data_IF_861277185833
#
_entry.id   IF_861277185833
#
_cell.length_a   1.000
_cell.length_b   1.000
_cell.length_c   1.000
_cell.angle_alpha   90.00
_cell.angle_beta   90.00
_cell.angle_gamma   90.00
#
_symmetry.space_group_name_H-M   'P 1'
#
loop_
_entity.id
_entity.type
_entity.pdbx_description
1 polymer ?
#
# COMPACT_ATOMS: atom_id res chain seq x y z
N UNK A 1 -3.07 -4.68 -16.28
CA UNK A 1 -2.16 -4.31 -15.84
C UNK A 1 -2.45 -5.89 -14.75
N UNK A 2 -1.54 -6.68 -14.33
CA UNK A 2 -2.78 -7.90 -12.96
C UNK A 2 -2.93 -7.39 -12.06
N UNK A 3 -3.05 -7.75 -11.38
CA UNK A 3 -3.43 -6.99 -9.49
C UNK A 3 -2.50 -7.15 -8.70
N UNK A 4 -1.74 -8.24 -9.05
CA UNK A 4 0.16 -8.34 -8.25
C UNK A 4 0.97 -7.72 -8.86
N UNK A 5 0.79 -7.18 -9.97
CA UNK A 5 1.97 -6.32 -10.67
C UNK A 5 1.23 -5.14 -10.07
N UNK A 6 0.13 -4.35 -10.00
CA UNK A 6 -0.22 -3.33 -9.38
C UNK A 6 0.29 -3.31 -8.08
N UNK A 7 -0.01 -3.99 -7.22
CA UNK A 7 0.39 -4.22 -5.49
C UNK A 7 2.02 -4.52 -5.65
N UNK A 8 2.57 -4.86 -6.58
CA UNK A 8 3.72 -4.48 -6.58
C UNK A 8 4.60 -2.72 -6.78
N UNK A 9 3.94 -2.45 -7.62
CA UNK A 9 3.84 -1.25 -8.16
C UNK A 9 3.80 -0.02 -7.06
N UNK A 10 2.54 -0.51 -6.38
CA UNK A 10 1.78 0.41 -4.98
C UNK A 10 2.92 0.36 -3.96
N UNK A 11 4.18 -0.55 -3.84
CA UNK A 11 4.82 -1.11 -3.00
C UNK A 11 6.10 0.02 -3.29
N UNK A 12 6.16 -0.13 -4.63
CA UNK A 12 7.62 0.85 -4.88
C UNK A 12 7.63 1.96 -4.66
N UNK A 13 6.43 2.58 -5.34
CA UNK A 13 5.62 3.90 -4.98
C UNK A 13 6.32 4.55 -3.84
N UNK A 14 5.55 3.54 -2.75
CA UNK A 14 5.40 3.79 -1.76
C UNK A 14 6.87 4.14 -0.82
N UNK A 15 7.66 3.03 -1.37
CA UNK A 15 8.80 2.96 -1.02
C UNK A 15 9.73 3.89 -1.57
N UNK A 16 9.66 4.61 -2.19
CA UNK A 16 10.14 5.61 -3.02
C UNK A 16 10.07 7.23 -2.26
N UNK A 17 9.08 7.29 -1.36
CA UNK A 17 8.95 8.17 -0.18
C UNK A 17 9.11 7.39 1.16
N UNK A 18 9.93 6.46 1.08
CA UNK A 18 10.79 5.88 2.34
C UNK A 18 9.43 5.36 3.36
N UNK A 19 8.30 5.05 2.27
CA UNK A 19 7.33 4.43 3.50
C UNK A 19 7.85 3.21 4.08
N UNK A 20 7.77 3.08 5.19
CA UNK A 20 8.16 2.35 6.34
C UNK A 20 7.21 0.86 6.50
N UNK A 21 7.90 -0.28 6.93
CA UNK A 21 7.57 -1.53 7.13
C UNK A 21 6.41 -1.99 6.11
N UNK A 22 6.74 -1.62 4.35
CA UNK A 22 5.90 -1.74 3.93
C UNK A 22 5.58 -3.94 3.61
N UNK A 23 4.67 -3.65 3.67
CA UNK A 23 3.62 -5.14 3.62
C UNK A 23 2.61 -5.44 2.62
N UNK A 24 2.93 -6.67 1.68
CA UNK A 24 1.68 -6.68 0.83
C UNK A 24 0.83 -8.33 1.23
N UNK A 25 -0.04 -7.77 1.42
CA UNK A 25 -1.19 -9.34 1.83
C UNK A 25 -1.59 -10.03 0.63
N UNK A 26 -1.86 -11.43 0.34
CA UNK A 26 -2.15 -11.61 -0.65
C UNK A 26 -4.07 -12.05 0.04
N UNK A 27 -4.83 -12.01 -0.19
CA UNK A 27 -5.74 -12.39 0.26
C UNK A 27 -6.92 -12.53 -0.58
N UNK A 28 -6.70 -13.10 -1.92
CA UNK A 28 -7.58 -13.40 -2.92
C UNK A 28 -8.44 -14.70 -2.49
N UNK A 29 -8.13 -15.37 -1.59
CA UNK A 29 -8.39 -16.62 -1.13
C UNK A 29 -9.11 -16.24 0.50
N UNK A 30 -9.21 -14.94 0.88
CA UNK A 30 -9.77 -14.44 2.27
C UNK A 30 -10.57 -13.85 1.90
N UNK A 31 -10.58 -13.06 0.93
CA UNK A 31 -11.42 -12.07 0.72
C UNK A 31 -12.25 -11.54 -0.94
N UNK A 32 -13.41 -11.61 -0.97
CA UNK A 32 -14.22 -11.20 -2.11
C UNK A 32 -14.14 -10.07 -2.51
N UNK A 33 -13.29 -8.91 -1.64
CA UNK A 33 -13.87 -7.44 -1.68
C UNK A 33 -11.87 -7.11 -2.70
N UNK A 34 -11.04 -7.65 -2.62
CA UNK A 34 -10.19 -7.09 -3.02
C UNK A 34 -9.06 -8.64 -2.91
N UNK A 35 -8.04 -8.12 -4.44
CA UNK A 35 -6.92 -9.34 -4.15
C UNK A 35 -6.08 -9.23 -3.16
N UNK A 36 -5.48 -8.11 -3.24
CA UNK A 36 -4.56 -7.55 -2.31
C UNK A 36 -4.23 -6.55 -1.45
N UNK A 37 -4.02 -6.62 -0.60
CA UNK A 37 -3.88 -4.87 0.53
C UNK A 37 -2.34 -4.66 1.04
N UNK A 38 -2.05 -3.32 0.90
CA UNK A 38 -0.51 -2.82 0.37
C UNK A 38 -0.75 -2.18 1.83
N UNK A 39 0.30 -2.37 2.43
CA UNK A 39 -0.14 -1.57 4.01
C UNK A 39 1.92 -1.18 4.04
N UNK A 40 2.01 0.54 4.47
CA UNK A 40 2.87 0.88 4.74
C UNK A 40 2.48 1.88 5.62
N UNK A 41 3.92 2.40 5.87
CA UNK A 41 3.84 3.40 7.74
C UNK A 41 4.77 4.75 7.00
N UNK A 42 3.78 5.73 7.86
CA UNK A 42 4.86 6.93 7.95
C UNK A 42 4.74 7.87 9.05
N UNK A 43 5.75 8.69 9.01
CA UNK A 43 6.30 9.63 10.64
C UNK A 43 5.41 10.15 11.13
N UNK A 44 5.03 10.83 9.73
CA UNK A 44 4.22 12.42 10.13
C UNK A 44 3.43 12.83 8.87
N UNK A 45 2.61 13.61 9.13
CA UNK A 45 1.29 13.80 8.20
C UNK A 45 2.02 14.66 6.70
N UNK A 46 2.90 15.25 6.76
CA UNK A 46 4.08 15.34 5.08
C UNK A 46 4.16 14.23 5.03
N UNK A 47 4.73 13.38 5.45
CA UNK A 47 5.10 11.78 5.25
C UNK A 47 3.97 11.10 4.21
N UNK A 48 3.11 10.77 5.13
CA UNK A 48 1.37 10.46 4.74
C UNK A 48 1.50 11.05 3.22
N UNK A 49 1.33 12.30 3.31
CA UNK A 49 0.59 12.99 1.76
C UNK A 49 1.68 12.46 0.77
N UNK A 50 3.12 12.42 1.11
CA UNK A 50 4.03 12.28 0.05
C UNK A 50 3.55 10.68 -0.32
N UNK A 51 3.50 10.01 0.39
CA UNK A 51 3.46 8.24 -0.04
C UNK A 51 1.92 8.42 -0.90
N UNK A 52 1.03 9.34 -0.41
CA UNK A 52 -0.50 9.12 -0.80
C UNK A 52 0.04 9.66 -2.49
N UNK A 53 0.65 11.02 -2.51
CA UNK A 53 0.58 11.56 -3.71
C UNK A 53 1.70 10.88 -4.82
N UNK A 54 2.77 9.89 -4.29
CA UNK A 54 3.38 8.93 -5.24
C UNK A 54 2.57 8.42 -5.79
N UNK A 55 1.83 7.71 -5.44
CA UNK A 55 1.06 6.69 -5.51
C UNK A 55 -0.01 6.88 -6.67
N UNK A 56 -1.07 7.75 -6.11
CA UNK A 56 -1.79 8.55 -7.10
C UNK A 56 -1.28 9.10 -8.13
N UNK A 57 -0.68 10.19 -7.93
CA UNK A 57 0.23 10.80 -9.14
C UNK A 57 0.84 9.82 -10.51
N UNK A 58 1.31 8.91 -10.07
CA UNK A 58 2.24 7.93 -10.52
C UNK A 58 1.48 7.29 -10.99
N UNK A 59 0.46 6.64 -10.47
CA UNK A 59 -0.82 5.23 -11.08
C UNK A 59 -1.48 6.13 -12.46
N UNK A 60 -1.58 7.25 -11.84
CA UNK A 60 -2.37 8.11 -12.97
C UNK A 60 -1.71 8.61 -13.98
N UNK A 61 -0.30 8.81 -13.86
CA UNK A 61 0.14 9.69 -15.32
C UNK A 61 0.88 8.31 -15.93
N UNK A 62 1.23 7.56 -15.40
CA UNK A 62 2.00 6.14 -15.97
C UNK A 62 1.21 5.15 -16.27
N UNK A 63 -0.02 5.28 -15.65
CA UNK A 63 -0.85 3.74 -15.67
C UNK A 63 -2.02 4.14 -16.41
N UNK A 64 -2.84 5.71 -15.75
CA UNK A 64 -4.04 5.79 -16.52
C UNK A 64 -4.84 5.40 -15.47
N UNK A 65 -4.06 5.38 -14.40
CA UNK A 65 -4.87 4.45 -13.31
C UNK A 65 -5.38 5.79 -12.22
N UNK A 66 -6.88 5.62 -11.94
CA UNK A 66 -6.79 6.57 -10.60
C UNK A 66 -8.23 5.33 -9.46
N UNK A 67 -7.47 5.61 -8.25
CA UNK A 67 -8.53 5.38 -7.43
C UNK A 67 -10.19 5.14 -7.32
N UNK A 68 -10.71 3.94 -7.31
CA UNK A 68 -12.14 3.97 -7.12
C UNK A 68 -12.81 4.81 -5.95
N UNK A 69 -11.74 5.02 -5.12
CA UNK A 69 -12.31 5.82 -3.41
C UNK A 69 -11.18 6.45 -2.93
N UNK A 70 -11.11 7.14 -2.17
CA UNK A 70 -10.23 7.20 -1.59
C UNK A 70 -10.69 8.04 -0.13
N UNK A 71 -10.74 6.83 1.21
CA UNK A 71 -11.08 6.77 2.67
C UNK A 71 -9.82 7.57 3.72
N UNK A 72 -10.18 7.79 4.33
CA UNK A 72 -9.86 8.50 5.47
C UNK A 72 -8.81 10.12 5.12
N UNK A 73 -8.23 10.43 6.25
CA UNK A 73 -7.63 11.61 6.19
C UNK A 73 -6.56 11.48 6.49
N UNK A 74 -5.27 12.66 6.52
CA UNK A 74 -4.18 12.94 7.07
C UNK A 74 -4.24 13.23 8.01
N UNK A 75 -5.55 14.00 8.79
CA UNK A 75 -5.60 14.36 9.94
C UNK A 75 -6.32 13.05 11.10
N UNK A 76 -6.59 12.05 10.39
CA UNK A 76 -7.11 10.62 11.08
C UNK A 76 -5.73 9.94 10.80
N UNK A 77 -4.57 10.06 10.46
CA UNK A 77 -3.29 9.48 10.29
C UNK A 77 -3.52 8.21 9.51
N UNK A 78 -4.39 8.13 8.79
CA UNK A 78 -4.93 6.43 8.16
C UNK A 78 -5.82 6.94 6.59
N UNK A 79 -4.76 6.91 5.51
CA UNK A 79 -5.72 6.86 4.50
C UNK A 79 -5.50 5.29 3.76
N UNK A 80 -6.91 5.64 2.80
CA UNK A 80 -7.10 4.11 2.11
C UNK A 80 -7.46 4.49 1.05
N UNK A 81 -6.51 3.74 -0.21
CA UNK A 81 -6.60 3.91 -1.48
C UNK A 81 -7.61 2.73 -2.59
N UNK A 82 -8.19 3.00 -2.97
CA UNK A 82 -9.30 1.74 -3.46
C UNK A 82 -9.02 1.43 -4.69
N UNK A 83 -7.94 0.81 -5.88
CA UNK A 83 -8.06 0.37 -7.10
C UNK A 83 -8.54 -0.67 -6.89
N UNK A 84 -9.66 -1.14 -7.06
CA UNK A 84 -10.67 -2.48 -7.09
C UNK A 84 -10.00 -3.79 -6.33
N UNK A 85 -9.23 -4.11 -7.15
CA UNK A 85 -8.23 -5.06 -7.21
C UNK A 85 -7.04 -5.55 -5.79
N UNK A 86 -6.98 -3.81 -6.07
CA UNK A 86 -5.81 -3.55 -4.80
C UNK A 86 -6.09 -2.61 -3.87
N UNK A 87 -6.09 -2.45 -2.40
CA UNK A 87 -6.50 -1.83 -1.70
C UNK A 87 -4.81 -1.27 -1.02
N UNK A 88 -5.03 0.20 -0.98
CA UNK A 88 -3.25 0.50 0.16
C UNK A 88 -4.30 1.05 0.85
N UNK A 89 -3.14 0.49 2.06
CA UNK A 89 -3.75 1.55 3.54
C UNK A 89 -2.41 2.19 3.76
N UNK A 90 -2.52 3.64 4.18
CA UNK A 90 -1.24 4.53 4.10
C UNK A 90 -1.37 4.95 5.61
N UNK A 91 -0.82 4.65 6.81
CA UNK A 91 -0.88 4.91 8.26
C UNK A 91 0.48 5.43 8.85
N UNK A 92 -0.36 6.45 9.60
CA UNK A 92 1.06 6.87 10.43
C UNK A 92 1.49 5.61 11.40
N UNK A 93 2.64 5.27 11.82
CA UNK A 93 3.35 4.48 12.26
C UNK A 93 2.53 4.29 13.97
N UNK A 94 1.92 5.08 14.65
CA UNK A 94 1.61 4.67 15.85
C UNK A 94 -0.12 4.23 15.46
N UNK A 95 -0.63 4.62 14.51
CA UNK A 95 -2.16 4.30 14.13
C UNK A 95 -1.68 2.59 13.35
N UNK A 96 -0.94 1.96 12.87
CA UNK A 96 -0.61 1.01 12.59
C UNK A 96 -0.39 0.05 13.76
N UNK A 97 0.89 0.57 14.51
CA UNK A 97 0.70 -0.47 15.64
C UNK A 97 -0.30 -0.61 16.67
N UNK A 98 -1.54 0.11 16.21
CA UNK A 98 -2.65 -0.04 17.37
C UNK A 98 -3.79 -0.80 16.40
N UNK A 99 -3.94 -0.66 14.99
CA UNK A 99 -4.95 -1.34 14.61
C UNK A 99 -4.40 -2.71 13.53
N UNK A 100 -3.30 -2.73 13.74
CA UNK A 100 -2.67 -4.14 13.63
C UNK A 100 -3.36 -4.95 12.38
N UNK A 101 -3.80 -4.48 11.07
CA UNK A 101 -4.07 -5.27 10.14
C UNK A 101 -3.34 -6.38 10.01
N UNK A 102 -2.06 -6.25 10.20
CA UNK A 102 -1.59 -7.71 9.62
C UNK A 102 -2.06 -9.08 10.24
N UNK A 103 -2.11 -8.55 11.35
CA UNK A 103 -2.81 -9.37 12.27
C UNK A 103 -4.15 -9.93 12.37
N UNK A 104 -4.87 -9.23 11.82
CA UNK A 104 -6.31 -9.37 11.40
C UNK A 104 -6.22 -10.38 10.41
N UNK A 105 -5.28 -10.52 9.70
CA UNK A 105 -5.18 -11.15 7.78
C UNK A 105 -3.96 -11.98 8.60
N UNK A 106 -3.67 -12.10 9.44
CA UNK A 106 -2.58 -13.31 9.71
C UNK A 106 -2.06 -14.63 9.07
N UNK A 107 -3.32 -14.87 8.59
CA UNK A 107 -3.81 -16.15 7.27
C UNK A 107 -2.84 -15.74 6.18
N UNK A 108 -3.26 -14.45 5.79
CA UNK A 108 -3.19 -14.05 4.21
C UNK A 108 -0.96 -13.84 3.81
N UNK A 109 -0.94 -15.03 3.18
CA UNK A 109 0.46 -14.88 2.49
C UNK A 109 0.99 -13.57 2.04
N UNK A 110 2.43 -13.17 2.64
CA UNK A 110 2.72 -11.92 2.33
C UNK A 110 3.39 -12.33 1.01
N UNK A 111 3.41 -11.43 0.00
CA UNK A 111 4.19 -10.97 -1.02
C UNK A 111 5.44 -10.60 -1.28
N UNK A 112 6.27 -10.96 -1.27
CA UNK A 112 7.39 -10.56 -1.57
C UNK A 112 8.09 -9.94 -2.65
N UNK A 113 8.35 -8.70 -2.56
CA UNK A 113 8.75 -7.98 -3.89
C UNK A 113 10.12 -8.67 -4.65
N UNK A 114 10.29 -8.66 -5.87
CA UNK A 114 10.76 -9.33 -6.81
C UNK A 114 12.55 -9.02 -6.01
N UNK A 115 13.40 -9.94 -6.02
CA UNK A 115 14.47 -9.54 -5.58
C UNK A 115 15.27 -8.61 -5.95
N UNK A 116 16.38 -7.82 -5.91
CA UNK A 116 16.81 -6.83 -6.38
C UNK A 116 18.85 -7.10 -5.75
N UNK A 117 18.63 -7.88 -5.03
CA UNK A 117 20.23 -7.55 -4.40
C UNK A 117 20.77 -7.46 -5.44
N UNK A 118 20.60 -8.36 -6.32
CA UNK A 118 22.45 -8.26 -7.59
C UNK A 118 22.52 -6.72 -8.13
N UNK A 119 21.34 -6.60 -8.51
CA UNK A 119 21.15 -4.73 -9.15
C UNK A 119 21.88 -3.61 -7.94
N UNK A 120 21.44 -3.88 -6.66
CA UNK A 120 21.95 -3.10 -5.38
C UNK A 120 23.34 -3.61 -5.06
N UNK A 121 23.64 -4.58 -4.95
CA UNK A 121 24.81 -5.12 -4.64
C UNK A 121 26.11 -4.18 -4.67
#
# INVERSE_FOLDING_TARGET
MDSRKLALLCRELADNKKAEDIVILDVRELSSVTDYFVVGAGTSEPHLRAIVDEITDRLREDCGLRPNAIDGTLRAAWIVLDYFDVIVHVMRKDVRERYDLETLWGDAPRVKPRKRAAARA
#
